data_IF_135469442986
#
_entry.id   IF_135469442986
#
_cell.length_a   1.000
_cell.length_b   1.000
_cell.length_c   1.000
_cell.angle_alpha   90.00
_cell.angle_beta   90.00
_cell.angle_gamma   90.00
#
_symmetry.space_group_name_H-M   'P 1'
#
loop_
_entity.id
_entity.type
_entity.pdbx_description
1 polymer ?
#
# COMPACT_ATOMS: atom_id res chain seq x y z
N UNK A 1 0.70 47.60 -30.90
CA UNK A 1 1.60 47.14 -29.61
C UNK A 1 0.30 46.05 -28.69
N UNK A 2 1.23 44.91 -28.36
CA UNK A 2 0.54 43.96 -27.83
C UNK A 2 -0.47 44.11 -26.29
N UNK A 3 -1.40 43.11 -26.61
CA UNK A 3 -2.33 43.01 -25.37
C UNK A 3 -2.01 43.14 -23.75
N UNK A 4 -3.08 43.55 -23.49
CA UNK A 4 -3.39 43.75 -22.13
C UNK A 4 -3.02 42.36 -21.20
N UNK A 5 -2.47 41.92 -20.57
CA UNK A 5 -1.83 40.87 -19.95
C UNK A 5 -2.76 40.44 -18.43
N UNK A 6 -4.15 40.17 -19.21
CA UNK A 6 -5.10 39.56 -17.70
C UNK A 6 -4.80 38.10 -17.57
N UNK A 7 -3.95 38.09 -16.63
CA UNK A 7 -3.11 36.92 -15.40
C UNK A 7 -4.31 36.65 -14.80
N UNK A 8 -5.78 36.20 -14.49
CA UNK A 8 -6.95 35.91 -13.85
C UNK A 8 -6.37 34.76 -13.94
N UNK A 9 -5.86 34.33 -12.46
CA UNK A 9 -5.81 33.09 -11.59
C UNK A 9 -7.21 32.71 -11.70
N UNK A 10 -8.08 31.33 -12.24
CA UNK A 10 -8.75 31.02 -11.97
C UNK A 10 -8.66 29.42 -12.81
N UNK A 11 -8.23 28.59 -12.17
CA UNK A 11 -8.70 27.30 -12.46
C UNK A 11 -8.23 26.23 -11.19
N UNK A 12 -9.56 26.61 -9.94
CA UNK A 12 -9.40 25.56 -9.28
C UNK A 12 -10.41 24.07 -9.80
N UNK A 13 -9.33 23.11 -9.35
CA UNK A 13 -9.88 21.67 -9.44
C UNK A 13 -9.67 21.15 -11.48
N UNK A 14 -8.55 20.15 -11.22
CA UNK A 14 -8.61 19.02 -11.23
C UNK A 14 -8.08 18.51 -10.39
N UNK A 15 -9.22 18.10 -9.46
CA UNK A 15 -9.47 16.83 -8.91
C UNK A 15 -8.76 15.37 -9.39
N UNK A 16 -8.00 14.77 -8.58
CA UNK A 16 -8.96 13.27 -8.13
C UNK A 16 -8.41 12.46 -9.42
N UNK A 17 -7.81 12.33 -10.49
CA UNK A 17 -7.36 11.70 -11.54
C UNK A 17 -6.01 11.08 -11.37
N UNK A 18 -5.27 11.08 -10.55
CA UNK A 18 -3.68 10.89 -10.65
C UNK A 18 -4.43 8.95 -9.94
N UNK A 19 -4.89 8.58 -10.50
CA UNK A 19 -4.55 6.89 -10.45
C UNK A 19 -6.01 6.25 -9.33
N UNK A 20 -7.25 6.24 -10.46
CA UNK A 20 -8.07 5.58 -10.40
C UNK A 20 -7.55 4.65 -11.76
N UNK A 21 -7.68 3.37 -11.45
CA UNK A 21 -6.98 2.36 -12.66
C UNK A 21 -5.54 1.17 -12.11
N UNK A 22 -4.36 1.69 -11.32
CA UNK A 22 -3.90 0.86 -10.94
C UNK A 22 -3.70 1.09 -9.19
N UNK A 23 -4.47 0.03 -8.73
CA UNK A 23 -4.14 -0.47 -7.06
C UNK A 23 -3.26 -0.53 -6.88
N UNK A 24 -1.97 -0.76 -6.27
CA UNK A 24 -0.55 -1.78 -6.28
C UNK A 24 -0.87 -3.10 -5.61
N UNK A 25 -1.99 -3.04 -4.73
CA UNK A 25 -2.62 -4.02 -4.79
C UNK A 25 -3.16 -5.14 -5.70
N UNK A 26 -3.40 -4.70 -7.01
CA UNK A 26 -3.85 -5.83 -7.56
C UNK A 26 -3.15 -6.76 -8.08
N UNK A 27 -2.14 -6.94 -8.00
CA UNK A 27 -0.75 -7.84 -8.41
C UNK A 27 -0.99 -8.07 -7.24
N UNK A 28 -1.18 -8.20 -5.61
CA UNK A 28 -1.17 -8.90 -4.39
C UNK A 28 -2.27 -9.92 -4.94
N UNK A 29 -1.86 -11.20 -3.88
CA UNK A 29 -3.07 -12.82 -3.98
C UNK A 29 -4.20 -11.65 -2.59
N UNK A 30 -5.54 -11.97 -2.00
CA UNK A 30 -5.75 -11.92 -1.01
C UNK A 30 -5.01 -12.40 0.43
N UNK A 31 -4.53 -13.74 -0.14
CA UNK A 31 -3.55 -13.87 1.36
C UNK A 31 -2.23 -13.36 1.19
N UNK A 32 -1.70 -12.61 0.49
CA UNK A 32 -0.32 -11.90 0.26
C UNK A 32 -0.93 -10.42 1.00
N UNK A 33 -2.45 -10.00 0.89
CA UNK A 33 -2.76 -8.70 1.09
C UNK A 33 -2.85 -9.26 2.46
N UNK A 34 -3.52 -10.17 2.89
CA UNK A 34 -3.50 -10.22 4.47
C UNK A 34 -2.01 -10.26 5.09
N UNK A 35 -1.25 -10.79 4.67
CA UNK A 35 -0.01 -10.94 5.40
C UNK A 35 0.50 -9.48 5.59
N UNK A 36 0.69 -8.65 4.19
CA UNK A 36 0.88 -7.07 4.41
C UNK A 36 0.04 -6.54 5.32
N UNK A 37 -0.84 -6.39 5.48
CA UNK A 37 -1.99 -6.07 6.78
C UNK A 37 -0.90 -6.22 8.15
N UNK A 38 -1.15 -7.63 8.30
CA UNK A 38 -0.29 -7.93 9.79
C UNK A 38 1.54 -7.68 9.65
N UNK A 39 1.78 -7.52 8.70
CA UNK A 39 3.62 -6.72 8.65
C UNK A 39 2.88 -5.27 9.18
N UNK A 40 2.51 -4.80 8.60
CA UNK A 40 2.06 -3.07 8.89
C UNK A 40 1.47 -2.73 10.41
N UNK A 41 0.68 -4.00 10.87
CA UNK A 41 0.88 -3.65 12.52
C UNK A 41 1.51 -4.10 13.18
N UNK A 42 3.44 -4.31 12.44
CA UNK A 42 4.21 -4.49 12.83
C UNK A 42 4.28 -6.19 13.73
N UNK A 43 3.60 -7.09 13.36
CA UNK A 43 3.85 -8.64 14.29
C UNK A 43 4.82 -9.37 13.27
N UNK A 44 5.42 -10.12 14.41
CA UNK A 44 6.21 -10.96 13.47
C UNK A 44 5.68 -12.01 12.36
N UNK A 45 6.80 -12.82 11.95
CA UNK A 45 6.30 -13.93 11.10
C UNK A 45 5.26 -14.77 11.71
N UNK A 46 6.13 -15.34 13.01
CA UNK A 46 5.69 -16.45 13.78
C UNK A 46 4.04 -15.84 14.23
N UNK A 47 3.81 -14.82 14.73
CA UNK A 47 2.55 -14.18 15.23
C UNK A 47 1.93 -14.49 13.71
N UNK A 48 2.23 -14.01 12.87
CA UNK A 48 1.13 -13.98 11.50
C UNK A 48 1.08 -15.52 10.68
N UNK A 49 1.81 -16.43 11.19
CA UNK A 49 1.74 -18.07 10.88
C UNK A 49 0.64 -18.54 11.65
N UNK A 50 0.79 -18.23 13.25
CA UNK A 50 0.09 -17.89 13.99
C UNK A 50 -1.41 -17.71 13.57
N UNK A 51 -1.80 -16.54 13.66
CA UNK A 51 -3.04 -15.87 13.00
C UNK A 51 -3.53 -16.31 11.40
N UNK A 52 -2.75 -17.06 10.86
CA UNK A 52 -3.36 -17.16 9.58
C UNK A 52 -3.38 -18.80 9.14
N UNK A 53 -3.03 -19.34 10.14
CA UNK A 53 -2.94 -21.24 10.12
C UNK A 53 -2.21 -21.66 9.03
N UNK A 54 -0.35 -20.69 9.34
CA UNK A 54 -0.03 -21.60 8.10
C UNK A 54 1.63 -21.69 8.77
N UNK A 55 2.47 -21.90 8.39
CA UNK A 55 4.07 -22.54 8.58
C UNK A 55 4.63 -20.80 8.76
N UNK A 56 5.70 -21.12 9.52
CA UNK A 56 6.46 -19.39 9.42
C UNK A 56 7.55 -19.76 7.70
N UNK A 57 7.58 -20.38 7.00
CA UNK A 57 8.34 -20.84 6.46
C UNK A 57 7.10 -20.57 5.30
N UNK A 58 6.14 -20.89 5.44
CA UNK A 58 4.94 -20.34 3.92
C UNK A 58 4.51 -18.69 4.04
N UNK A 59 4.75 -17.98 5.38
CA UNK A 59 4.82 -16.04 5.66
C UNK A 59 6.33 -16.08 4.92
N UNK A 60 7.53 -16.67 5.33
CA UNK A 60 8.33 -15.87 4.52
C UNK A 60 8.41 -16.19 2.82
N UNK A 61 7.87 -17.09 2.58
CA UNK A 61 7.52 -17.36 0.73
C UNK A 61 6.92 -15.97 0.51
N UNK A 62 5.59 -16.03 1.05
CA UNK A 62 4.60 -14.99 1.09
C UNK A 62 5.11 -13.45 1.03
N UNK A 63 5.62 -13.21 2.27
CA UNK A 63 7.03 -11.65 2.35
C UNK A 63 7.66 -11.48 1.36
N UNK A 64 8.50 -12.73 0.68
CA UNK A 64 9.37 -12.66 -0.29
C UNK A 64 8.63 -12.47 -1.77
N UNK A 65 7.18 -13.08 -1.81
CA UNK A 65 6.87 -12.29 -3.26
C UNK A 65 6.09 -11.45 -3.29
N UNK A 66 5.80 -10.51 -2.37
CA UNK A 66 5.31 -9.52 -1.47
C UNK A 66 5.71 -8.53 -2.06
N UNK A 67 7.51 -8.62 -1.47
CA UNK A 67 8.74 -7.74 -1.81
C UNK A 67 8.79 -7.47 -3.49
N UNK A 68 8.89 -8.75 -3.82
CA UNK A 68 9.34 -8.68 -5.42
C UNK A 68 8.17 -7.98 -6.71
N UNK A 69 6.63 -8.63 -6.08
CA UNK A 69 5.56 -7.41 -6.26
C UNK A 69 5.67 -6.72 -6.44
N UNK A 70 5.88 -5.75 -5.30
CA UNK A 70 5.98 -4.56 -5.31
C UNK A 70 6.98 -3.89 -5.32
N UNK A 71 7.98 -4.47 -5.72
CA UNK A 71 9.48 -3.92 -6.25
C UNK A 71 10.23 -3.35 -4.59
N UNK A 72 10.19 -3.64 -3.35
CA UNK A 72 10.71 -3.30 -2.58
C UNK A 72 11.81 -4.34 -1.56
N UNK A 73 12.73 -3.83 -0.83
CA UNK A 73 13.73 -4.45 -0.54
C UNK A 73 13.84 -5.08 0.69
N UNK A 74 12.69 -4.61 1.24
CA UNK A 74 12.59 -5.45 3.03
C UNK A 74 11.11 -5.13 3.41
N UNK A 75 10.84 -5.87 4.91
CA UNK A 75 10.08 -5.72 5.45
C UNK A 75 9.77 -4.71 5.66
N UNK A 76 10.29 -3.63 6.42
CA UNK A 76 9.85 -2.05 6.64
C UNK A 76 10.04 -1.25 5.56
N UNK A 77 10.31 -1.42 4.28
CA UNK A 77 9.19 -0.98 3.22
C UNK A 77 8.51 -1.38 2.96
N UNK A 78 8.30 -2.79 2.98
CA UNK A 78 6.84 -3.07 3.23
C UNK A 78 5.45 -2.85 4.07
N UNK A 79 6.02 -2.72 5.16
CA UNK A 79 5.47 -1.95 6.17
C UNK A 79 5.03 -0.61 5.90
N UNK A 80 5.90 0.56 5.67
CA UNK A 80 5.93 1.81 5.77
C UNK A 80 4.69 2.05 4.11
N UNK A 81 5.52 1.35 3.17
CA UNK A 81 4.41 1.29 2.15
C UNK A 81 2.99 0.98 2.30
N UNK A 82 2.36 -0.26 3.10
CA UNK A 82 0.98 -0.68 3.34
C UNK A 82 0.50 0.91 4.33
N UNK A 83 1.37 1.51 5.09
CA UNK A 83 0.89 2.54 5.12
C UNK A 83 0.42 3.80 4.74
N UNK A 84 1.13 4.30 4.08
CA UNK A 84 1.64 5.32 3.15
C UNK A 84 0.37 5.00 1.73
N UNK A 85 0.05 3.73 1.50
CA UNK A 85 -1.08 3.86 0.66
C UNK A 85 -2.65 3.20 1.24
N UNK A 86 -2.60 3.23 2.59
CA UNK A 86 -3.79 3.14 2.92
C UNK A 86 -4.40 1.92 3.45
N UNK A 87 -3.33 1.10 3.09
CA UNK A 87 -4.12 -0.56 3.19
C UNK A 87 -4.30 -1.08 4.98
N UNK A 88 -3.36 -0.25 5.36
CA UNK A 88 -3.94 0.12 7.31
C UNK A 88 -4.64 1.26 6.70
N UNK A 89 -5.87 1.27 6.66
CA UNK A 89 -6.43 2.50 7.32
C UNK A 89 -6.55 2.72 8.86
N UNK A 90 -6.16 3.59 9.02
CA UNK A 90 -6.19 3.66 10.50
C UNK A 90 -7.48 3.00 10.50
N UNK A 91 -7.89 2.36 11.36
CA UNK A 91 -8.93 1.64 12.23
C UNK A 91 -9.69 2.86 12.21
N UNK A 92 -10.87 2.83 11.44
CA UNK A 92 -11.96 3.82 11.64
C UNK A 92 -12.74 3.35 13.09
N UNK A 93 -11.96 3.75 13.91
CA UNK A 93 -12.84 3.70 15.18
C UNK A 93 -13.53 5.34 15.58
N UNK A 94 -14.71 4.96 15.24
CA UNK A 94 -15.77 5.83 15.67
C UNK A 94 -16.97 6.24 14.15
#
# INVERSE_FOLDING_TARGET
CCTPRVASRVVQELHGARREGANPFTELSERELDVLRLIADGLSNADIAERLIISDKTVKSHVSNILNKLHLADRTQAAVFAWREGVVRRSEEG
#
